data_IF_956369126500
#
_entry.id   IF_956369126500
#
_cell.length_a   1.000
_cell.length_b   1.000
_cell.length_c   1.000
_cell.angle_alpha   90.00
_cell.angle_beta   90.00
_cell.angle_gamma   90.00
#
_symmetry.space_group_name_H-M   'P 1'
#
loop_
_entity.id
_entity.type
_entity.pdbx_description
1 polymer ?
#
# COMPACT_ATOMS: atom_id res chain seq x y z
N UNK A 1 -7.98 24.71 3.60
CA UNK A 1 -6.88 24.20 2.97
C UNK A 1 -7.13 22.74 3.17
N UNK A 2 -6.45 21.88 2.42
CA UNK A 2 -6.33 20.30 2.03
C UNK A 2 -5.40 19.97 3.34
N UNK A 3 -5.90 18.78 3.61
CA UNK A 3 -5.65 17.73 5.29
C UNK A 3 -4.57 17.45 4.35
N UNK A 4 -3.42 17.55 5.27
CA UNK A 4 -2.27 16.68 4.95
C UNK A 4 -1.93 15.56 5.67
N UNK A 5 -1.31 14.61 5.22
CA UNK A 5 -0.70 13.16 6.51
C UNK A 5 0.67 13.20 6.59
N UNK A 6 0.89 12.48 7.16
CA UNK A 6 2.80 12.26 7.26
C UNK A 6 2.76 11.17 6.15
N UNK A 7 4.38 11.30 6.02
CA UNK A 7 5.00 10.13 5.08
C UNK A 7 4.51 8.71 5.29
N UNK A 8 4.89 8.12 7.18
CA UNK A 8 4.30 6.82 7.43
C UNK A 8 2.83 6.58 7.32
N UNK A 9 1.86 7.68 7.67
CA UNK A 9 0.62 7.61 7.44
C UNK A 9 -0.03 7.31 5.69
N UNK A 10 1.13 8.15 4.95
CA UNK A 10 0.91 7.95 3.48
C UNK A 10 0.98 6.29 3.31
N UNK A 11 2.04 5.73 3.45
CA UNK A 11 2.74 4.30 3.20
C UNK A 11 1.44 3.48 3.67
N UNK A 12 1.04 3.60 5.22
CA UNK A 12 -0.05 2.72 5.68
C UNK A 12 -1.07 3.10 4.78
N UNK A 13 -1.90 3.85 4.62
CA UNK A 13 -3.01 4.36 3.59
C UNK A 13 -3.24 3.27 2.09
N UNK A 14 -1.49 3.64 1.42
CA UNK A 14 -1.64 2.75 0.55
C UNK A 14 -1.83 1.65 0.53
N UNK A 15 -1.61 0.48 1.83
CA UNK A 15 -1.12 -0.59 2.15
C UNK A 15 -2.98 -0.60 2.29
N UNK A 16 -3.25 -0.42 3.26
CA UNK A 16 -4.89 -0.54 3.39
C UNK A 16 -5.73 -0.19 2.84
N UNK A 17 -5.75 0.70 1.70
CA UNK A 17 -6.22 0.67 0.21
C UNK A 17 -6.22 -0.43 -0.35
N UNK A 18 -4.91 -1.16 -0.76
CA UNK A 18 -4.62 -2.37 -1.70
C UNK A 18 -5.59 -3.77 -0.65
N UNK A 19 -5.36 -3.58 0.51
CA UNK A 19 -5.82 -4.75 1.50
C UNK A 19 -7.37 -4.79 1.10
N UNK A 20 -8.15 -3.39 1.49
CA UNK A 20 -9.19 -3.24 1.05
C UNK A 20 -10.34 -2.79 -0.43
N UNK A 21 -9.69 -3.23 -0.91
CA UNK A 21 -10.24 -2.72 -2.39
C UNK A 21 -11.12 -3.78 -3.15
N UNK A 22 -11.64 -4.71 -2.17
CA UNK A 22 -12.62 -5.83 -2.46
C UNK A 22 -13.54 -5.11 -1.59
N UNK A 23 -13.40 -3.71 -0.67
CA UNK A 23 -14.28 -3.94 0.18
C UNK A 23 -14.35 -4.37 1.22
N UNK A 24 -13.30 -5.03 2.20
CA UNK A 24 -12.89 -5.98 3.15
C UNK A 24 -11.79 -5.80 3.61
N UNK A 25 -11.69 -5.28 4.98
CA UNK A 25 -10.36 -5.38 5.71
C UNK A 25 -10.13 -6.47 6.37
N UNK A 26 -9.52 -7.13 6.59
CA UNK A 26 -9.48 -8.42 7.41
C UNK A 26 -8.54 -8.41 8.63
N UNK A 27 -8.59 -8.89 9.73
CA UNK A 27 -7.26 -8.56 10.64
C UNK A 27 -6.02 -9.35 10.58
N UNK A 28 -6.30 -10.48 9.74
CA UNK A 28 -4.92 -11.00 8.86
C UNK A 28 -4.42 -10.01 7.74
N UNK A 29 -4.61 -8.69 7.39
CA UNK A 29 -4.48 -8.01 6.51
C UNK A 29 -3.62 -6.99 7.10
N UNK A 30 -3.87 -6.79 8.59
CA UNK A 30 -3.56 -5.71 9.08
C UNK A 30 -2.23 -6.41 10.23
N UNK A 31 -2.59 -7.46 10.65
CA UNK A 31 -1.33 -7.89 10.78
C UNK A 31 -0.22 -7.77 10.02
N UNK A 32 -0.37 -8.27 8.63
CA UNK A 32 0.84 -8.21 7.37
C UNK A 32 1.40 -6.23 7.54
N UNK A 33 0.35 -5.73 7.64
CA UNK A 33 1.02 -4.18 7.74
C UNK A 33 1.76 -4.08 9.07
N UNK A 34 1.38 -4.68 10.00
CA UNK A 34 1.80 -4.75 11.66
C UNK A 34 3.35 -4.58 10.93
N UNK A 35 3.81 -5.90 10.50
CA UNK A 35 4.86 -6.52 10.10
C UNK A 35 5.55 -5.97 9.43
N UNK A 36 5.51 -5.04 8.71
CA UNK A 36 6.22 -4.36 7.06
C UNK A 36 6.59 -3.26 8.25
N UNK A 37 5.53 -2.19 9.58
CA UNK A 37 5.75 -1.59 9.77
C UNK A 37 6.91 -1.41 10.77
N UNK A 38 6.36 -3.02 11.26
CA UNK A 38 8.10 -3.06 12.54
C UNK A 38 9.30 -3.79 11.83
N UNK A 39 9.22 -3.88 10.69
CA UNK A 39 10.35 -4.72 9.85
C UNK A 39 11.15 -3.33 8.79
N UNK A 40 10.62 -3.13 8.11
CA UNK A 40 10.84 -2.09 7.27
C UNK A 40 11.52 -0.50 7.70
N UNK A 41 12.70 0.14 7.09
CA UNK A 41 13.70 0.99 7.49
C UNK A 41 12.27 2.33 7.64
N UNK A 42 12.01 2.51 6.15
CA UNK A 42 11.32 3.58 6.04
C UNK A 42 10.14 3.72 7.27
N UNK A 43 10.00 2.90 8.48
CA UNK A 43 9.33 3.07 9.47
C UNK A 43 10.00 3.52 10.49
N UNK A 44 10.84 4.05 10.41
CA UNK A 44 12.07 3.88 12.16
C UNK A 44 11.55 5.44 12.58
N UNK A 45 11.20 5.18 13.60
CA UNK A 45 10.58 6.43 14.33
C UNK A 45 8.98 5.98 14.16
N UNK A 46 8.19 5.30 13.83
CA UNK A 46 6.82 5.37 13.47
C UNK A 46 6.10 4.23 15.23
N UNK A 47 5.45 5.08 15.45
CA UNK A 47 5.05 4.57 17.04
C UNK A 47 4.23 3.17 16.45
N UNK A 48 4.55 2.29 16.46
CA UNK A 48 3.55 1.13 16.22
C UNK A 48 1.95 0.71 17.06
N UNK A 49 2.21 1.70 18.26
CA UNK A 49 0.48 1.76 18.75
C UNK A 49 0.12 2.52 17.84
N UNK A 50 0.41 3.78 17.51
CA UNK A 50 -0.63 4.64 16.34
C UNK A 50 -1.34 3.72 15.28
N UNK A 51 -0.86 2.57 14.61
CA UNK A 51 -1.44 1.89 13.76
C UNK A 51 -2.45 1.37 13.30
N UNK A 52 -3.13 0.94 14.35
CA UNK A 52 -4.56 0.71 14.59
C UNK A 52 -5.89 2.21 13.64
N UNK A 53 -4.97 3.13 14.61
CA UNK A 53 -6.11 4.82 14.66
C UNK A 53 -5.60 5.20 13.08
N UNK A 54 -4.70 5.09 12.58
CA UNK A 54 -3.93 4.93 10.81
C UNK A 54 -4.85 4.22 9.97
N UNK A 55 -4.78 2.96 10.10
CA UNK A 55 -5.79 2.32 9.23
C UNK A 55 -7.25 2.50 9.72
N UNK A 56 -7.73 2.76 10.52
CA UNK A 56 -9.50 3.52 10.97
C UNK A 56 -9.20 4.86 10.03
N UNK A 57 -8.51 5.62 10.01
CA UNK A 57 -8.78 7.25 9.31
C UNK A 57 -8.65 6.93 7.94
N UNK A 58 -7.98 5.33 7.38
CA UNK A 58 -8.23 5.33 5.92
C UNK A 58 -9.38 4.72 5.51
N UNK A 59 -9.50 3.84 6.40
CA UNK A 59 -10.93 3.35 5.63
C UNK A 59 -12.20 4.13 6.22
N UNK A 60 -12.10 5.53 7.41
CA UNK A 60 -13.10 6.40 6.70
C UNK A 60 -13.02 7.06 5.64
N UNK A 61 -12.30 7.06 5.15
CA UNK A 61 -12.02 7.82 3.79
C UNK A 61 -12.60 7.19 2.64
N UNK A 62 -12.06 5.76 2.52
CA UNK A 62 -12.57 4.88 1.86
C UNK A 62 -14.06 4.63 1.78
N UNK A 63 -14.75 4.80 2.96
CA UNK A 63 -15.92 4.40 2.96
C UNK A 63 -16.78 5.48 2.18
N UNK A 64 -16.41 6.88 2.16
CA UNK A 64 -17.24 8.33 1.33
C UNK A 64 -17.84 7.46 0.08
N UNK A 65 -18.99 7.76 -0.47
CA UNK A 65 -19.87 6.74 -1.15
C UNK A 65 -19.18 7.71 -2.63
N UNK A 66 -18.40 8.34 -2.82
CA UNK A 66 -17.93 9.53 -3.78
C UNK A 66 -16.32 9.72 -3.64
N UNK A 67 -15.65 9.39 -4.49
CA UNK A 67 -14.24 9.83 -4.24
C UNK A 67 -13.29 9.22 -3.48
N UNK A 68 -13.72 8.35 -2.56
CA UNK A 68 -12.71 8.48 -1.66
C UNK A 68 -11.30 7.35 -2.03
N UNK A 69 -11.07 6.59 -2.81
CA UNK A 69 -10.56 6.22 -3.82
C UNK A 69 -9.22 7.08 -3.93
N UNK A 70 -9.99 8.25 -4.68
CA UNK A 70 -8.91 9.21 -5.32
C UNK A 70 -8.99 9.77 -4.13
N UNK A 71 -9.54 10.37 -2.90
CA UNK A 71 -9.04 10.85 -1.43
C UNK A 71 -7.75 10.64 -1.37
N UNK A 72 -7.57 9.25 -1.09
CA UNK A 72 -6.59 8.54 -0.64
C UNK A 72 -5.36 8.61 -1.60
N UNK A 73 -5.67 8.72 -2.73
CA UNK A 73 -4.39 8.78 -3.86
C UNK A 73 -3.86 9.96 -3.96
N UNK A 74 -4.62 11.24 -3.64
CA UNK A 74 -4.42 12.03 -3.50
C UNK A 74 -3.24 13.04 -2.33
N UNK A 75 -4.28 12.08 -1.48
CA UNK A 75 -3.45 12.68 0.16
C UNK A 75 -1.83 11.80 0.01
N UNK A 76 -1.55 10.60 -0.83
CA UNK A 76 -0.51 9.55 -0.54
C UNK A 76 0.35 9.81 -1.86
N UNK A 77 -0.22 10.96 -2.51
CA UNK A 77 1.06 11.69 -3.77
C UNK A 77 1.33 12.50 -3.03
N UNK A 78 1.03 13.32 -1.95
CA UNK A 78 1.13 14.81 -1.87
C UNK A 78 2.12 14.57 -0.65
N UNK A 79 2.09 13.13 0.13
CA UNK A 79 2.56 13.44 1.05
C UNK A 79 4.24 12.52 0.77
N UNK A 80 4.19 11.44 -0.36
CA UNK A 80 5.14 10.57 -0.22
C UNK A 80 6.31 11.78 -1.37
N UNK A 81 7.45 12.00 -1.16
CA UNK A 81 8.83 12.92 -1.74
C UNK A 81 8.80 11.50 -2.70
N UNK A 82 9.35 12.19 -3.42
CA UNK A 82 10.16 12.05 -4.75
C UNK A 82 10.94 10.94 -4.64
N UNK A 83 11.92 10.46 -3.46
CA UNK A 83 12.88 9.48 -3.47
C UNK A 83 12.13 8.42 -2.62
N UNK A 84 11.05 8.27 -2.15
CA UNK A 84 10.30 7.26 -1.09
C UNK A 84 9.17 6.63 -2.72
N UNK A 85 8.82 7.30 -3.57
CA UNK A 85 8.09 6.76 -4.35
C UNK A 85 8.12 5.58 -4.64
N UNK A 86 9.41 4.80 -5.10
CA UNK A 86 9.21 3.42 -5.79
C UNK A 86 9.35 2.73 -4.00
N UNK A 87 9.74 3.37 -2.90
CA UNK A 87 9.18 2.26 -2.14
C UNK A 87 7.83 2.32 -1.31
N UNK A 88 7.13 3.37 -1.81
CA UNK A 88 5.63 3.28 -1.55
C UNK A 88 4.46 2.12 -2.33
N UNK A 89 5.40 2.44 -3.48
CA UNK A 89 4.71 1.18 -4.91
C UNK A 89 5.18 -0.37 -4.03
N UNK A 90 6.41 -0.37 -3.86
CA UNK A 90 6.65 -1.89 -3.62
C UNK A 90 6.09 -2.60 -2.29
N UNK A 91 5.98 -1.90 -1.22
CA UNK A 91 5.18 -2.27 -0.57
C UNK A 91 3.69 -2.08 -0.05
N UNK A 92 2.89 -1.95 -1.64
CA UNK A 92 1.78 -2.12 -1.66
C UNK A 92 1.73 -2.91 -2.43
N UNK A 93 2.91 -3.34 -3.53
CA UNK A 93 2.78 -4.34 -3.90
C UNK A 93 3.36 -5.88 -3.40
N UNK A 94 3.74 -5.40 -2.07
CA UNK A 94 3.94 -6.68 -0.98
C UNK A 94 2.76 -7.32 -0.28
N UNK A 95 1.68 -6.60 -0.21
CA UNK A 95 0.50 -6.63 -0.05
C UNK A 95 -0.28 -7.50 -0.50
N UNK A 96 -0.28 -7.01 -2.12
CA UNK A 96 -0.99 -7.90 -3.53
C UNK A 96 -0.13 -8.97 -3.09
N UNK A 97 0.61 -9.31 -3.40
CA UNK A 97 1.57 -10.88 -3.70
C UNK A 97 1.62 -11.65 -2.32
N UNK A 98 0.68 -10.92 -0.92
CA UNK A 98 0.99 -12.12 -0.02
C UNK A 98 0.06 -13.05 -0.33
N UNK A 99 -1.13 -13.14 -1.30
CA UNK A 99 -2.64 -13.82 -1.99
C UNK A 99 -1.45 -13.93 -3.26
N UNK A 100 -1.99 -15.54 -3.39
CA UNK A 100 -1.83 -15.74 -4.52
C UNK A 100 -2.40 -15.92 -5.47
N UNK A 101 -3.90 -15.01 -5.46
CA UNK A 101 -4.66 -15.04 -6.60
C UNK A 101 -5.02 -13.35 -5.92
N UNK A 102 -4.40 -12.78 -7.33
CA UNK A 102 -4.56 -10.72 -7.36
C UNK A 102 -5.54 -10.53 -8.03
N UNK A 103 -6.53 -10.15 -7.12
CA UNK A 103 -7.93 -9.77 -7.99
C UNK A 103 -7.69 -8.82 -8.93
N UNK A 104 -8.50 -8.61 -9.90
CA UNK A 104 -8.95 -7.37 -10.64
C UNK A 104 -7.98 -6.18 -10.04
N UNK A 105 -9.28 -5.86 -9.32
CA UNK A 105 -9.24 -4.89 -8.10
C UNK A 105 -7.75 -4.62 -7.67
N UNK A 106 -7.13 -5.46 -7.27
CA UNK A 106 -5.70 -4.80 -6.86
C UNK A 106 -4.79 -4.37 -8.00
N UNK A 107 -5.04 -5.28 -8.88
CA UNK A 107 -4.23 -5.05 -10.16
C UNK A 107 -4.43 -3.33 -10.36
N UNK A 108 -5.92 -2.98 -10.76
CA UNK A 108 -6.55 -1.94 -11.27
C UNK A 108 -5.94 -0.97 -10.23
N UNK A 109 -6.02 -0.90 -8.95
CA UNK A 109 -5.11 -0.05 -7.69
C UNK A 109 -4.21 0.50 -8.31
N UNK A 110 -3.11 -1.17 -8.33
CA UNK A 110 -1.84 -1.07 -8.55
C UNK A 110 -1.66 -0.16 -9.57
N UNK A 111 -2.33 -0.19 -10.97
CA UNK A 111 -2.08 0.83 -12.05
C UNK A 111 -2.56 2.28 -12.02
N UNK A 112 -3.33 2.57 -10.72
CA UNK A 112 -3.53 3.83 -10.44
C UNK A 112 -2.83 4.44 -9.47
N UNK A 113 -2.21 3.81 -8.40
CA UNK A 113 -1.23 4.68 -7.80
C UNK A 113 0.39 4.57 -8.66
N UNK A 114 0.95 3.70 -9.16
CA UNK A 114 1.88 3.66 -10.32
C UNK A 114 1.47 5.16 -11.50
N UNK A 115 0.59 5.30 -11.68
CA UNK A 115 0.32 6.66 -12.20
C UNK A 115 -0.12 7.81 -11.46
N UNK A 116 -0.31 7.27 -10.39
CA UNK A 116 -0.72 8.76 -9.18
C UNK A 116 0.95 9.15 -8.99
N UNK A 117 1.82 8.26 -9.11
CA UNK A 117 3.55 8.42 -8.37
C UNK A 117 3.93 8.50 -9.67
N UNK A 118 3.40 8.67 -10.80
CA UNK A 118 4.16 8.77 -11.89
C UNK A 118 5.53 8.30 -12.31
N UNK A 119 5.35 7.06 -11.84
CA UNK A 119 6.35 5.57 -11.40
C UNK A 119 6.51 5.11 -13.33
N UNK A 120 7.33 4.71 -13.89
CA UNK A 120 7.40 3.76 -15.62
C UNK A 120 6.92 2.67 -15.10
N UNK A 121 6.33 2.01 -16.43
CA UNK A 121 6.26 0.54 -16.43
C UNK A 121 7.41 -0.46 -16.15
N UNK A 122 8.22 0.37 -16.70
CA UNK A 122 9.42 -0.61 -16.65
C UNK A 122 9.67 -0.78 -14.98
N UNK A 123 9.87 0.54 -14.36
CA UNK A 123 9.90 0.37 -12.77
C UNK A 123 8.81 -0.20 -12.13
N UNK A 124 8.10 -0.26 -12.04
CA UNK A 124 7.25 -0.67 -11.39
C UNK A 124 7.05 -2.38 -12.22
N UNK A 125 7.48 -2.74 -12.95
CA UNK A 125 7.45 -3.86 -13.17
C UNK A 125 8.89 -4.48 -12.74
N UNK A 126 9.94 -3.91 -12.56
CA UNK A 126 10.59 -4.55 -11.82
C UNK A 126 10.83 -4.60 -10.10
N UNK A 127 9.93 -3.81 -9.62
CA UNK A 127 9.20 -3.98 -8.28
C UNK A 127 8.55 -5.24 -8.19
N UNK A 128 7.66 -5.27 -9.31
CA UNK A 128 6.80 -6.14 -8.88
C UNK A 128 7.44 -7.69 -8.90
N UNK A 129 8.40 -7.76 -9.74
CA UNK A 129 9.18 -9.19 -9.76
C UNK A 129 9.61 -9.22 -8.71
N UNK A 130 10.34 -8.80 -8.19
CA UNK A 130 11.72 -8.76 -7.16
C UNK A 130 10.61 -8.94 -5.73
N UNK A 131 8.99 -8.75 -6.02
CA UNK A 131 7.94 -8.54 -4.49
C UNK A 131 7.62 -10.33 -4.64
N UNK A 132 7.30 -10.90 -6.02
CA UNK A 132 6.96 -12.10 -6.49
C UNK A 132 7.86 -13.15 -6.04
N UNK A 133 8.85 -12.47 -6.21
CA UNK A 133 10.18 -13.67 -6.06
C UNK A 133 10.46 -13.72 -4.80
N UNK A 134 10.25 -12.98 -3.92
CA UNK A 134 10.00 -13.05 -2.11
C UNK A 134 9.30 -13.70 -1.43
N UNK A 135 7.90 -14.13 -2.31
CA UNK A 135 6.79 -14.49 -1.37
C UNK A 135 6.79 -16.16 -2.26
N UNK A 136 7.50 -16.93 -2.93
CA UNK A 136 7.91 -17.47 -3.50
C UNK A 136 8.20 -18.72 -2.35
N UNK A 137 7.49 -19.80 -2.29
CA UNK A 137 7.39 -20.93 -1.17
C UNK A 137 9.00 -21.73 -2.06
N UNK A 138 9.56 -22.69 -1.07
CA UNK A 138 9.92 -23.87 -1.17
C UNK A 138 10.01 -25.26 -2.09
N UNK A 139 7.72 -24.69 -2.07
CA UNK A 139 7.50 -25.58 -2.80
C UNK A 139 6.88 -25.05 -4.08
N UNK A 140 7.11 -24.03 -4.68
CA UNK A 140 7.10 -23.67 -5.48
C UNK A 140 7.75 -24.43 -7.09
N UNK A 141 6.75 -24.60 -8.29
CA UNK A 141 7.41 -25.31 -9.26
C UNK A 141 8.10 -24.72 -9.75
N UNK A 142 9.38 -25.48 -10.16
CA UNK A 142 10.52 -24.99 -10.79
C UNK A 142 10.34 -24.80 -12.63
#
# INVERSE_FOLDING_TARGET
MAATITLHQALIYAMVTMSGVDGRIRGREIERIGVIVDSVPVFSGFNRDGLARVVQECAEILQQESGGLQAVLGLVTEAVPEGLKETAYALTAEIAAADLMVAREELRFLSMLRDALNLSKLVTAALERGVIARHKSSSAPQ
#
